data_IF_781458932998
#
_entry.id   IF_781458932998
#
_cell.length_a   1.000
_cell.length_b   1.000
_cell.length_c   1.000
_cell.angle_alpha   90.00
_cell.angle_beta   90.00
_cell.angle_gamma   90.00
#
_symmetry.space_group_name_H-M   'P 1'
#
loop_
_entity.id
_entity.type
_entity.pdbx_description
1 polymer ?
#
# COMPACT_ATOMS: atom_id res chain seq x y z
N UNK A 1 -15.36 -9.99 -7.24
CA UNK A 1 -14.13 -10.50 -6.88
C UNK A 1 -13.05 -8.94 -6.42
N UNK A 2 -12.93 -8.85 -4.93
CA UNK A 2 -12.41 -7.64 -4.64
C UNK A 2 -11.06 -7.61 -4.36
N UNK A 3 -10.10 -8.51 -4.36
CA UNK A 3 -8.78 -8.57 -5.20
C UNK A 3 -8.13 -8.89 -5.90
N UNK A 4 -8.49 -8.37 -7.45
CA UNK A 4 -7.35 -8.95 -8.19
C UNK A 4 -6.14 -8.22 -8.17
N UNK A 5 -5.35 -8.94 -8.94
CA UNK A 5 -3.89 -9.20 -9.00
C UNK A 5 -3.49 -7.52 -9.68
N UNK A 6 -3.04 -6.66 -9.09
CA UNK A 6 -2.04 -5.32 -9.77
C UNK A 6 -0.38 -5.89 -10.23
N UNK A 7 -0.30 -5.74 -11.32
CA UNK A 7 0.76 -5.33 -11.90
C UNK A 7 1.65 -3.86 -11.73
N UNK A 8 2.77 -3.81 -11.35
CA UNK A 8 3.89 -2.34 -11.97
C UNK A 8 3.48 -1.30 -10.49
N UNK A 9 3.00 -1.92 -9.35
CA UNK A 9 2.18 -1.00 -8.33
C UNK A 9 3.56 -0.76 -7.66
N UNK A 10 4.75 -1.61 -7.17
CA UNK A 10 5.35 -1.84 -6.21
C UNK A 10 6.82 -2.78 -7.06
N UNK A 11 7.55 -2.41 -5.99
CA UNK A 11 8.78 -3.34 -6.98
C UNK A 11 9.20 -4.52 -6.20
N UNK A 12 9.67 -5.93 -6.48
CA UNK A 12 9.60 -7.22 -5.49
C UNK A 12 8.78 -7.84 -4.72
N UNK A 13 7.81 -7.07 -4.65
CA UNK A 13 6.29 -7.50 -3.76
C UNK A 13 5.17 -7.73 -4.89
N UNK A 14 4.28 -8.60 -4.51
CA UNK A 14 2.99 -8.05 -5.00
C UNK A 14 1.81 -7.20 -4.24
N UNK A 15 0.83 -6.74 -5.31
CA UNK A 15 -0.12 -5.75 -5.11
C UNK A 15 -1.28 -7.05 -5.44
N UNK A 16 -2.51 -6.88 -4.74
CA UNK A 16 -3.78 -7.24 -4.76
C UNK A 16 -4.67 -5.83 -4.16
N UNK A 17 -6.12 -5.87 -5.77
CA UNK A 17 -6.78 -4.31 -4.76
C UNK A 17 -7.99 -4.65 -5.81
N UNK A 18 -8.51 -3.81 -5.82
CA UNK A 18 -9.38 -2.78 -7.38
C UNK A 18 -8.36 -1.72 -8.15
N UNK A 19 -8.39 -2.05 -8.87
CA UNK A 19 -7.98 -1.03 -10.00
C UNK A 19 -8.64 0.68 -9.61
N UNK A 20 -8.08 1.79 -9.55
CA UNK A 20 -8.58 3.04 -9.18
C UNK A 20 -9.73 3.28 -7.89
N UNK A 21 -9.13 2.40 -6.88
CA UNK A 21 -10.01 2.07 -5.72
C UNK A 21 -9.05 2.12 -4.47
N UNK A 22 -8.84 0.68 -4.81
CA UNK A 22 -7.40 0.43 -3.19
C UNK A 22 -6.29 -0.63 -3.75
N UNK A 23 -5.13 -0.63 -3.55
CA UNK A 23 -4.37 -1.08 -3.62
C UNK A 23 -3.67 -2.01 -2.29
N UNK A 24 -3.59 -3.36 -2.13
CA UNK A 24 -2.62 -3.64 -0.56
C UNK A 24 -1.76 -4.29 -1.22
N UNK A 25 -1.03 -4.00 -0.27
CA UNK A 25 0.63 -4.93 -0.51
C UNK A 25 0.83 -5.26 1.32
N UNK A 26 1.10 -7.00 1.04
CA UNK A 26 1.15 -7.58 2.24
C UNK A 26 3.46 -7.90 2.14
N UNK A 27 3.54 -7.30 2.79
CA UNK A 27 5.07 -7.24 2.86
C UNK A 27 5.35 -8.56 3.19
N UNK A 28 4.78 -9.75 4.18
CA UNK A 28 4.89 -11.22 4.52
C UNK A 28 6.58 -11.01 5.69
N UNK A 29 7.17 -11.77 5.32
CA UNK A 29 8.32 -11.88 6.17
C UNK A 29 9.54 -10.74 6.08
N UNK A 30 9.19 -9.74 5.31
CA UNK A 30 9.91 -8.57 4.62
C UNK A 30 9.58 -7.36 5.79
N UNK A 31 10.72 -6.78 6.27
CA UNK A 31 11.02 -5.71 7.33
C UNK A 31 11.40 -4.41 6.19
N UNK A 32 10.67 -3.83 5.03
CA UNK A 32 10.81 -2.65 4.55
C UNK A 32 10.78 -1.37 6.01
N UNK A 33 12.17 -0.92 5.79
CA UNK A 33 11.87 0.80 6.04
C UNK A 33 11.37 1.43 5.09
N UNK A 34 10.66 1.38 4.03
CA UNK A 34 10.58 2.05 2.71
C UNK A 34 10.04 1.41 1.49
N UNK A 35 8.84 1.30 1.38
CA UNK A 35 7.95 0.96 -0.29
C UNK A 35 7.79 2.55 -1.45
N UNK A 36 8.54 1.76 -2.17
CA UNK A 36 8.58 2.46 -3.67
C UNK A 36 7.62 2.10 -4.57
N UNK A 37 6.37 3.00 -4.82
CA UNK A 37 5.35 2.97 -4.93
C UNK A 37 5.12 3.38 -6.65
N UNK A 38 4.10 3.10 -7.64
CA UNK A 38 3.70 3.78 -8.87
C UNK A 38 2.07 3.57 -9.25
N UNK A 39 1.92 5.08 -8.16
CA UNK A 39 0.12 4.74 -8.06
C UNK A 39 -0.10 5.87 -9.42
N UNK A 40 -1.71 5.74 -9.56
CA UNK A 40 -1.93 6.51 -11.03
C UNK A 40 -2.06 7.92 -10.66
N UNK A 41 -1.46 8.29 -11.76
CA UNK A 41 -0.84 10.28 -11.68
C UNK A 41 -2.52 11.03 -11.54
N UNK A 42 -2.27 11.68 -10.59
CA UNK A 42 -3.75 12.49 -10.92
C UNK A 42 -4.72 11.68 -9.64
N UNK A 43 -4.50 10.59 -9.49
CA UNK A 43 -5.39 10.01 -7.64
C UNK A 43 -4.46 10.15 -6.78
N UNK A 44 -5.22 10.41 -5.74
CA UNK A 44 -4.95 10.60 -4.68
C UNK A 44 -5.79 9.61 -3.42
N UNK A 45 -4.48 8.81 -3.24
CA UNK A 45 -4.58 7.93 -2.00
C UNK A 45 -4.26 7.85 -0.81
N UNK A 46 -4.90 7.68 -0.01
CA UNK A 46 -4.55 7.67 2.01
C UNK A 46 -4.44 5.90 2.30
N UNK A 47 -2.95 6.58 2.92
CA UNK A 47 -2.03 5.06 3.01
C UNK A 47 -2.63 4.58 4.45
N UNK A 48 -2.92 3.50 4.35
CA UNK A 48 -2.89 2.54 5.92
C UNK A 48 -1.89 1.96 6.35
N UNK A 49 -1.01 1.85 6.84
CA UNK A 49 -0.26 0.21 7.26
C UNK A 49 -1.09 -0.32 8.95
N UNK A 50 -0.93 -1.19 7.97
CA UNK A 50 -1.87 -2.98 8.85
C UNK A 50 -0.76 -3.27 9.32
N UNK A 51 -0.70 -3.58 10.55
CA UNK A 51 -0.23 -4.45 11.53
C UNK A 51 -1.12 -5.89 11.73
N UNK A 52 -0.64 -6.69 10.85
CA UNK A 52 -1.63 -7.97 10.96
C UNK A 52 -1.45 -8.70 12.31
N UNK A 53 -0.32 -8.37 12.59
CA UNK A 53 0.28 -9.04 14.14
C UNK A 53 -0.81 -8.39 15.32
N UNK A 54 -0.47 -7.15 15.62
CA UNK A 54 -1.40 -6.48 16.57
C UNK A 54 -2.66 -6.09 16.09
N UNK A 55 -3.12 -6.33 15.09
CA UNK A 55 -4.54 -6.27 14.78
C UNK A 55 -5.10 -4.63 14.53
N UNK A 56 -3.86 -3.90 14.19
CA UNK A 56 -3.93 -2.27 14.44
C UNK A 56 -4.04 -1.98 13.13
N UNK A 57 -4.47 -0.60 12.61
CA UNK A 57 -4.59 -0.14 11.44
C UNK A 57 -3.74 1.57 11.80
N UNK A 58 -3.17 1.74 11.35
CA UNK A 58 -2.26 3.05 10.73
C UNK A 58 -2.53 4.19 10.41
N UNK A 59 -3.08 5.15 10.39
CA UNK A 59 -3.41 6.34 9.36
C UNK A 59 -1.78 6.66 8.56
N UNK A 60 -1.72 6.96 7.46
CA UNK A 60 -0.22 7.55 6.75
C UNK A 60 -0.91 9.21 6.20
N UNK A 61 -0.31 9.47 5.34
CA UNK A 61 0.12 10.70 4.32
C UNK A 61 -1.03 10.12 3.37
N UNK A 62 -1.04 11.09 2.53
CA UNK A 62 -2.13 10.79 1.19
C UNK A 62 -0.75 11.13 -0.02
N UNK A 63 -0.83 10.29 -0.54
CA UNK A 63 -0.15 10.05 -1.53
C UNK A 63 -0.86 10.25 -3.32
N UNK A 64 0.14 10.11 -4.45
CA UNK A 64 -0.26 10.27 -5.96
C UNK A 64 0.91 10.24 -6.44
N UNK A 65 1.37 9.36 -7.66
CA UNK A 65 2.00 8.88 -8.54
C UNK A 65 3.20 8.34 -7.78
N UNK A 66 4.41 9.14 -8.40
CA UNK A 66 5.40 7.97 -8.07
C UNK A 66 5.88 8.08 -6.64
N UNK A 67 5.87 7.36 -5.33
CA UNK A 67 6.42 8.00 -4.21
C UNK A 67 7.27 6.55 -3.44
N UNK A 68 7.75 7.41 -2.25
CA UNK A 68 8.10 6.50 -1.09
C UNK A 68 7.52 6.26 -0.29
N UNK A 69 6.85 5.69 0.54
CA UNK A 69 5.79 5.49 1.71
C UNK A 69 6.90 4.88 2.89
N UNK A 70 7.41 5.24 3.84
CA UNK A 70 7.48 4.72 4.51
C UNK A 70 6.59 3.65 5.52
N UNK A 71 7.56 2.74 6.02
CA UNK A 71 6.98 1.38 6.51
C UNK A 71 7.92 1.29 8.05
N UNK A 72 7.02 0.44 9.18
CA UNK A 72 7.40 0.19 10.14
C UNK A 72 9.55 -0.59 10.70
N UNK A 73 9.77 -1.35 9.37
CA UNK A 73 10.46 -2.08 9.20
C UNK A 73 10.56 -3.36 10.31
N UNK A 74 9.29 -3.52 10.08
CA UNK A 74 8.59 -4.92 11.01
C UNK A 74 8.21 -6.02 10.36
N UNK A 75 8.32 -7.20 10.41
CA UNK A 75 7.77 -8.36 9.31
C UNK A 75 6.09 -7.77 9.88
N UNK A 76 5.55 -8.98 8.80
CA UNK A 76 3.66 -8.88 8.30
C UNK A 76 2.86 -7.65 8.91
N UNK A 77 3.50 -6.94 7.90
CA UNK A 77 2.73 -5.53 7.88
C UNK A 77 1.83 -5.61 6.33
N UNK A 78 0.82 -5.06 6.24
CA UNK A 78 0.31 -4.77 5.08
C UNK A 78 0.32 -2.94 4.96
N UNK A 79 0.59 -2.59 3.36
CA UNK A 79 0.35 -1.41 3.32
C UNK A 79 -0.82 -1.20 2.29
N UNK A 80 -2.02 -0.73 2.92
CA UNK A 80 -3.31 -0.57 2.14
C UNK A 80 -3.46 1.12 1.26
N UNK A 81 -3.68 1.12 0.32
CA UNK A 81 -4.11 2.55 -0.19
C UNK A 81 -5.22 3.02 -0.85
N UNK A 82 -6.20 3.20 -0.30
CA UNK A 82 -7.49 3.90 -0.64
C UNK A 82 -7.05 4.98 -1.22
N UNK A 83 -8.17 5.01 -2.51
CA UNK A 83 -8.35 6.30 -3.33
C UNK A 83 -9.42 7.10 -2.50
N UNK A 84 -9.25 8.19 -2.15
CA UNK A 84 -10.29 9.26 -1.43
C UNK A 84 -11.03 9.90 -2.99
N UNK A 85 -11.90 9.83 -2.86
CA UNK A 85 -12.72 11.19 -3.78
C UNK A 85 -12.05 12.16 -3.53
N UNK A 86 -12.16 13.61 -4.50
CA UNK A 86 -12.43 14.93 -4.41
C UNK A 86 -13.39 15.30 -3.19
#
# INVERSE_FOLDING_TARGET
SGLDPIGGMVNALLCAGKAHAYYLIYTGVAQPALLELSLPEGEHYQAEIIDTWEMSVTPGAIYSGRVDVPMPGKAYQALLMRRIEP
#
